data_IF_445315635551
#
_entry.id   IF_445315635551
#
_cell.length_a   1.000
_cell.length_b   1.000
_cell.length_c   1.000
_cell.angle_alpha   90.00
_cell.angle_beta   90.00
_cell.angle_gamma   90.00
#
_symmetry.space_group_name_H-M   'P 1'
#
loop_
_entity.id
_entity.type
_entity.pdbx_description
1 polymer ?
#
# COMPACT_ATOMS: atom_id res chain seq x y z
N UNK A 1 2.64 11.01 9.28
CA UNK A 1 3.06 10.35 7.86
C UNK A 1 4.18 11.41 7.35
N UNK A 2 5.22 10.64 7.03
CA UNK A 2 6.68 11.44 6.79
C UNK A 2 6.65 11.62 5.41
N UNK A 3 6.95 12.51 4.83
CA UNK A 3 6.86 13.25 3.14
C UNK A 3 8.38 12.94 3.07
N UNK A 4 8.88 12.10 1.46
CA UNK A 4 10.18 11.59 1.31
C UNK A 4 9.77 12.03 -0.10
N UNK A 5 10.65 12.94 -1.17
CA UNK A 5 10.68 13.03 -2.68
C UNK A 5 8.94 13.84 -2.39
N UNK A 6 7.89 14.84 -1.62
CA UNK A 6 6.78 15.28 -2.01
C UNK A 6 5.90 13.93 -1.84
N UNK A 7 6.19 12.47 -1.83
CA UNK A 7 5.32 11.54 -1.34
C UNK A 7 5.47 10.89 -0.16
N UNK A 8 4.28 10.20 -0.15
CA UNK A 8 4.19 9.35 1.46
C UNK A 8 5.23 8.33 1.43
N UNK A 9 5.64 8.34 2.90
CA UNK A 9 6.83 6.80 3.00
C UNK A 9 5.75 6.25 3.63
N UNK A 10 5.88 4.80 3.67
CA UNK A 10 5.49 3.47 4.63
C UNK A 10 6.56 2.68 5.26
N UNK A 11 6.38 2.48 6.31
CA UNK A 11 6.95 1.72 7.23
C UNK A 11 5.98 0.51 7.09
N UNK A 12 6.56 -0.81 7.24
CA UNK A 12 6.19 -2.11 7.80
C UNK A 12 5.68 -2.40 8.82
N UNK A 13 5.34 -2.42 9.75
CA UNK A 13 4.76 -2.86 11.55
C UNK A 13 5.62 -3.88 12.06
N UNK A 14 6.13 -4.75 11.27
CA UNK A 14 7.14 -6.08 11.75
C UNK A 14 8.27 -5.92 11.27
N UNK A 15 8.54 -4.88 10.60
CA UNK A 15 10.00 -4.65 9.98
C UNK A 15 10.36 -3.47 9.76
N UNK A 16 11.79 -3.65 10.07
CA UNK A 16 12.53 -2.37 9.80
C UNK A 16 12.66 -2.14 8.11
N UNK A 17 11.33 -2.26 7.42
CA UNK A 17 11.35 -1.99 5.90
C UNK A 17 10.70 -0.57 5.64
N UNK A 18 11.39 -0.04 4.68
CA UNK A 18 10.62 1.39 4.25
C UNK A 18 10.16 0.82 3.01
N UNK A 19 8.80 1.72 2.32
CA UNK A 19 8.97 1.60 1.18
C UNK A 19 8.74 3.30 0.84
N UNK A 20 9.42 3.99 0.07
CA UNK A 20 9.75 5.15 -0.27
C UNK A 20 9.44 5.08 -2.05
N UNK A 21 9.25 6.66 -2.32
CA UNK A 21 9.57 7.09 -3.79
C UNK A 21 10.67 8.28 -3.79
N UNK A 22 11.89 7.90 -5.32
CA UNK A 22 12.69 8.68 -5.49
C UNK A 22 12.05 9.41 -6.68
N UNK A 23 12.47 10.78 -6.16
CA UNK A 23 12.24 11.49 -7.89
C UNK A 23 13.64 11.99 -7.99
N UNK A 24 14.58 12.41 -7.50
CA UNK A 24 16.07 13.07 -7.75
C UNK A 24 16.62 12.17 -8.56
N UNK A 25 17.28 10.92 -8.33
CA UNK A 25 18.57 10.66 -9.44
C UNK A 25 17.72 9.54 -9.90
N UNK A 26 16.58 8.86 -9.70
CA UNK A 26 15.92 7.77 -10.23
C UNK A 26 13.93 7.96 -10.13
N UNK A 27 13.76 8.08 -11.21
CA UNK A 27 12.01 7.72 -10.77
C UNK A 27 11.52 6.59 -10.49
N UNK A 28 11.88 5.96 -9.47
CA UNK A 28 11.07 4.59 -8.69
C UNK A 28 10.71 4.50 -7.41
N UNK A 29 9.88 3.28 -7.22
CA UNK A 29 9.62 3.21 -5.81
C UNK A 29 10.84 2.40 -5.36
N UNK A 30 11.13 2.40 -3.79
CA UNK A 30 12.47 1.32 -3.17
C UNK A 30 11.61 0.99 -1.81
N UNK A 31 12.22 0.17 -1.58
CA UNK A 31 11.86 -1.15 -0.14
C UNK A 31 12.94 -1.47 0.37
N UNK A 32 13.39 -0.77 1.13
CA UNK A 32 14.45 -0.72 1.78
C UNK A 32 15.11 -0.75 3.45
N UNK A 33 16.28 -0.72 4.44
CA UNK A 33 16.10 -0.81 5.35
C UNK A 33 16.31 0.71 6.12
N UNK A 34 16.46 1.76 5.55
CA UNK A 34 16.83 3.16 5.53
C UNK A 34 16.22 3.84 4.18
N UNK A 35 15.47 5.23 4.85
CA UNK A 35 14.76 5.90 3.36
C UNK A 35 16.15 6.46 2.57
N UNK A 36 16.32 6.09 1.35
CA UNK A 36 17.34 7.17 0.59
C UNK A 36 18.58 6.19 0.84
N UNK A 37 19.09 5.26 1.03
CA UNK A 37 20.11 3.91 1.05
C UNK A 37 20.38 3.61 -0.77
N UNK A 38 21.39 3.30 -0.61
CA UNK A 38 21.48 2.94 -1.97
C UNK A 38 21.67 1.47 -2.04
N UNK A 39 21.26 0.72 -1.26
CA UNK A 39 20.96 -1.16 -0.76
C UNK A 39 19.54 -1.31 -0.76
N UNK A 40 18.97 -1.97 -1.24
CA UNK A 40 17.47 -1.72 -1.51
C UNK A 40 16.89 -3.59 -1.54
N UNK A 41 15.86 -3.77 -1.00
CA UNK A 41 15.47 -5.46 -0.90
C UNK A 41 14.41 -5.12 -2.77
N UNK A 42 13.65 -4.27 -2.70
CA UNK A 42 12.70 -4.01 -3.52
C UNK A 42 12.87 -2.89 -4.35
N UNK A 43 12.30 -2.47 -5.93
CA UNK A 43 12.65 -1.63 -6.82
C UNK A 43 11.69 -1.79 -7.97
N UNK A 44 10.66 -0.70 -7.99
CA UNK A 44 10.29 -0.61 -9.23
C UNK A 44 10.04 1.01 -9.57
N UNK A 45 10.13 0.61 -11.17
CA UNK A 45 10.10 1.82 -12.13
C UNK A 45 9.13 2.38 -12.27
N UNK A 46 8.36 3.44 -11.51
CA UNK A 46 6.81 3.81 -11.47
C UNK A 46 6.98 5.14 -11.08
N UNK A 47 5.77 6.11 -11.84
CA UNK A 47 5.51 7.26 -11.49
C UNK A 47 4.00 7.33 -10.60
N UNK A 48 3.67 5.99 -10.00
CA UNK A 48 2.42 6.14 -9.35
C UNK A 48 2.39 6.90 -8.17
N UNK A 49 1.13 7.65 -7.94
CA UNK A 49 0.92 8.68 -6.57
C UNK A 49 0.68 7.61 -5.27
N UNK A 50 0.60 6.57 -5.51
CA UNK A 50 0.48 5.36 -4.41
C UNK A 50 0.83 3.87 -4.65
N UNK A 51 1.48 3.21 -3.67
CA UNK A 51 2.08 2.10 -4.28
C UNK A 51 1.26 1.26 -4.82
N UNK A 52 -0.15 1.31 -4.82
CA UNK A 52 -1.57 0.20 -5.23
C UNK A 52 -1.56 0.60 -6.11
N UNK A 53 -0.83 1.65 -7.04
CA UNK A 53 -1.36 1.74 -8.03
C UNK A 53 0.04 1.89 -9.30
N UNK A 54 0.73 0.87 -8.72
CA UNK A 54 2.11 0.25 -9.37
C UNK A 54 2.08 -0.80 -10.07
N UNK A 55 1.68 -0.65 -11.09
CA UNK A 55 1.10 -1.94 -12.28
C UNK A 55 2.68 -2.65 -12.73
N UNK A 56 3.93 -2.08 -12.83
CA UNK A 56 4.89 -2.65 -13.09
C UNK A 56 5.23 -3.69 -12.46
N UNK A 57 6.24 -4.95 -12.96
CA UNK A 57 6.66 -5.80 -11.87
C UNK A 57 7.82 -5.29 -11.13
N UNK A 58 7.58 -5.82 -9.96
CA UNK A 58 9.37 -5.32 -8.97
C UNK A 58 9.82 -6.00 -9.42
N UNK A 59 11.00 -5.47 -8.84
CA UNK A 59 12.87 -6.50 -8.76
C UNK A 59 13.09 -5.94 -7.22
N UNK A 60 13.55 -7.62 -6.91
CA UNK A 60 13.34 -8.17 -5.44
C UNK A 60 15.24 -8.51 -5.38
N UNK A 61 16.19 -8.00 -4.34
CA UNK A 61 17.15 -8.31 -4.03
C UNK A 61 16.94 -9.96 -3.55
N UNK A 62 17.71 -10.88 -4.72
CA UNK A 62 18.03 -12.20 -4.34
C UNK A 62 19.36 -12.80 -4.71
N UNK A 63 20.33 -13.34 -3.91
CA UNK A 63 21.55 -13.39 -3.99
C UNK A 63 22.65 -12.83 -4.63
N UNK A 64 22.04 -11.10 -4.23
CA UNK A 64 23.04 -9.96 -4.83
C UNK A 64 22.69 -9.73 -5.81
N UNK A 65 21.54 -10.37 -6.81
CA UNK A 65 20.99 -9.37 -7.68
C UNK A 65 19.74 -9.38 -7.67
N UNK A 66 19.22 -7.90 -8.87
CA UNK A 66 17.84 -8.00 -8.40
C UNK A 66 16.97 -8.65 -9.79
N UNK A 67 15.92 -9.12 -9.12
CA UNK A 67 14.89 -10.43 -10.20
C UNK A 67 13.87 -9.64 -9.86
N UNK A 68 13.35 -9.91 -11.53
CA UNK A 68 12.05 -9.84 -11.48
C UNK A 68 10.97 -10.51 -10.89
N UNK A 69 9.85 -9.88 -9.90
CA UNK A 69 9.44 -10.80 -9.04
C UNK A 69 7.73 -10.46 -9.41
N UNK A 70 7.03 -10.90 -10.38
CA UNK A 70 5.51 -10.71 -11.13
C UNK A 70 4.48 -10.89 -9.60
N UNK A 71 5.06 -11.28 -8.79
CA UNK A 71 4.32 -11.73 -7.29
C UNK A 71 4.00 -10.87 -6.47
N UNK A 72 5.11 -10.03 -6.29
CA UNK A 72 4.83 -8.86 -5.37
C UNK A 72 4.09 -7.96 -5.71
N UNK A 73 3.21 -7.47 -4.98
CA UNK A 73 2.79 -6.32 -4.89
C UNK A 73 2.08 -5.71 -3.76
N UNK A 74 1.85 -4.47 -3.66
CA UNK A 74 1.41 -3.76 -2.64
C UNK A 74 -0.15 -3.86 -2.60
N UNK A 75 -0.35 -4.43 -1.19
CA UNK A 75 -1.74 -4.11 -0.57
C UNK A 75 -2.40 -3.20 0.03
N UNK A 76 -3.51 -2.32 0.21
CA UNK A 76 -3.73 -1.79 1.19
C UNK A 76 -4.54 -3.29 2.62
N UNK A 77 -3.84 -2.75 3.87
CA UNK A 77 -4.48 -3.65 4.74
C UNK A 77 -5.33 -2.75 5.15
N UNK A 78 -6.29 -3.43 4.79
CA UNK A 78 -7.59 -3.31 5.83
C UNK A 78 -7.58 -2.93 7.22
N UNK A 79 -7.83 -2.13 7.58
CA UNK A 79 -7.88 -1.58 9.32
C UNK A 79 -8.35 -2.74 10.37
N UNK A 80 -9.57 -3.81 9.35
CA UNK A 80 -10.47 -4.83 9.91
C UNK A 80 -9.65 -6.20 10.23
N UNK A 81 -7.99 -6.00 9.68
CA UNK A 81 -8.05 -7.61 9.31
C UNK A 81 -6.32 -7.75 10.25
N UNK A 82 -6.36 -6.73 11.30
CA UNK A 82 -5.23 -6.88 12.43
C UNK A 82 -5.98 -7.00 13.66
N UNK A 83 -7.29 -8.16 13.80
CA UNK A 83 -7.64 -8.16 15.06
C UNK A 83 -7.32 -10.24 14.78
N UNK A 84 -6.48 -10.77 15.76
CA UNK A 84 -6.32 -12.42 15.43
C UNK A 84 -7.70 -12.94 15.49
N UNK A 85 -8.13 -14.74 15.26
CA UNK A 85 -9.25 -15.12 14.90
C UNK A 85 -9.97 -15.23 16.44
N UNK A 86 -10.53 -14.35 16.97
CA UNK A 86 -11.62 -14.42 18.15
C UNK A 86 -12.45 -14.68 17.79
N UNK A 87 -12.65 -16.49 17.84
CA UNK A 87 -14.07 -17.37 17.93
C UNK A 87 -15.09 -16.39 18.53
N UNK A 88 -16.14 -15.29 18.13
CA UNK A 88 -17.18 -15.10 18.70
C UNK A 88 -17.91 -14.83 17.51
N UNK A 89 -18.63 -15.78 17.10
CA UNK A 89 -19.99 -15.81 16.54
C UNK A 89 -21.09 -14.56 17.03
N UNK A 90 -21.88 -14.10 16.15
CA UNK A 90 -22.96 -12.78 15.80
C UNK A 90 -22.31 -11.25 15.40
N UNK A 91 -22.34 -10.99 14.13
CA UNK A 91 -24.10 -11.22 13.66
C UNK A 91 -24.01 -10.90 11.98
N UNK A 92 -25.01 -11.51 11.81
CA UNK A 92 -25.11 -11.60 9.94
C UNK A 92 -25.50 -9.85 9.44
N UNK A 93 -25.21 -9.44 8.61
CA UNK A 93 -25.96 -8.35 7.58
C UNK A 93 -25.71 -8.96 6.58
N UNK A 94 -26.67 -9.63 5.34
CA UNK A 94 -27.08 -9.33 4.21
C UNK A 94 -26.78 -8.34 3.27
N UNK A 95 -26.15 -8.80 2.50
CA UNK A 95 -26.09 -7.62 0.91
C UNK A 95 -27.62 -7.68 0.59
N UNK A 96 -28.01 -6.57 0.93
CA UNK A 96 -29.02 -5.78 -0.05
C UNK A 96 -28.90 -4.07 0.39
N UNK A 97 -29.13 -3.40 -0.65
CA UNK A 97 -29.10 -1.49 -0.73
C UNK A 97 -27.75 -0.81 -0.65
N UNK A 98 -26.96 -1.30 -1.79
CA UNK A 98 -26.61 -0.14 -2.60
C UNK A 98 -27.15 -0.16 -3.58
N UNK A 99 -28.00 0.95 -3.53
CA UNK A 99 -28.60 1.92 -3.92
C UNK A 99 -29.18 3.45 -3.24
N UNK A 100 -28.86 4.62 -4.16
CA UNK A 100 -29.72 6.19 -3.59
C UNK A 100 -28.88 6.50 -2.49
N UNK A 101 -27.71 6.67 -2.38
CA UNK A 101 -27.51 8.47 -2.04
C UNK A 101 -26.70 9.00 -2.79
N UNK A 102 -27.07 8.95 -4.41
CA UNK A 102 -26.85 10.51 -5.53
C UNK A 102 -27.74 10.51 -5.92
N UNK A 103 -28.21 11.84 -5.26
CA UNK A 103 -28.84 13.07 -5.32
C UNK A 103 -29.17 14.26 -4.16
N UNK A 104 -28.71 15.55 -4.36
CA UNK A 104 -29.01 16.41 -3.07
C UNK A 104 -30.29 16.62 -3.61
N UNK A 105 -31.09 16.85 -2.33
CA UNK A 105 -31.96 17.42 -1.54
C UNK A 105 -32.27 17.54 0.03
N UNK A 106 -32.69 18.16 0.73
CA UNK A 106 -33.06 17.97 2.07
C UNK A 106 -34.17 17.38 2.40
N UNK A 107 -33.94 17.20 3.64
CA UNK A 107 -35.40 16.23 4.36
C UNK A 107 -36.00 15.10 4.62
N UNK A 108 -35.82 14.35 5.65
CA UNK A 108 -36.32 13.25 6.41
C UNK A 108 -36.37 13.76 7.70
N UNK A 109 -36.91 14.49 8.61
CA UNK A 109 -37.56 13.96 9.66
C UNK A 109 -38.97 13.58 10.17
N UNK A 110 -38.78 12.40 10.64
CA UNK A 110 -39.45 13.23 12.30
C UNK A 110 -38.39 12.53 13.41
#
# INVERSE_FOLDING_TARGET
MDLYDGRPTYKKDDAERYMYYIARDRIRWNVGANIGDTSVFALVSSIAMSPIDVVPVWRIASGGVLVDDPTMKATCLDPTTSAAPTTTTTAQTTTADIDECAQGTNNCHP
#
